data_IF_509522455746
#
_entry.id   IF_509522455746
#
_cell.length_a   1.000
_cell.length_b   1.000
_cell.length_c   1.000
_cell.angle_alpha   90.00
_cell.angle_beta   90.00
_cell.angle_gamma   90.00
#
_symmetry.space_group_name_H-M   'P 1'
#
loop_
_entity.id
_entity.type
_entity.pdbx_description
1 polymer ?
#
# COMPACT_ATOMS: atom_id res chain seq x y z
N UNK A 1 19.39 19.44 3.97
CA UNK A 1 17.63 18.67 3.67
C UNK A 1 17.52 17.68 4.21
N UNK A 2 16.35 17.59 5.33
CA UNK A 2 16.05 16.56 6.17
C UNK A 2 14.62 15.93 5.07
N UNK A 3 14.74 14.20 4.71
CA UNK A 3 13.61 13.39 4.46
C UNK A 3 12.92 12.76 5.61
N UNK A 4 11.36 13.16 5.68
CA UNK A 4 10.35 12.20 6.33
C UNK A 4 10.37 10.61 5.61
N UNK A 5 10.26 9.88 6.37
CA UNK A 5 10.01 8.50 5.63
C UNK A 5 9.16 8.02 4.74
N UNK A 6 8.08 9.15 5.21
CA UNK A 6 6.47 9.46 4.56
C UNK A 6 5.87 10.52 3.97
N UNK A 7 6.15 11.39 2.57
CA UNK A 7 5.77 12.27 2.18
C UNK A 7 4.04 11.87 1.56
N UNK A 8 3.41 13.23 1.51
CA UNK A 8 1.77 12.80 0.78
C UNK A 8 2.11 13.45 -0.33
N UNK A 9 1.33 12.52 -1.46
CA UNK A 9 0.81 13.07 -2.93
C UNK A 9 0.12 13.67 -2.92
N UNK A 10 -0.65 14.24 -2.09
CA UNK A 10 -1.88 15.35 -2.03
C UNK A 10 -1.04 16.39 -2.15
N UNK A 11 -1.69 17.61 -2.53
CA UNK A 11 -1.44 19.00 -2.31
C UNK A 11 -2.32 19.51 -1.07
N UNK A 12 -1.63 20.48 -0.31
CA UNK A 12 -2.35 21.28 1.19
C UNK A 12 -3.68 21.26 0.21
N UNK A 13 -3.46 22.66 -0.56
CA UNK A 13 -4.59 23.05 -1.48
C UNK A 13 -6.11 22.14 -1.87
N UNK A 14 -5.32 21.07 -2.61
CA UNK A 14 -6.04 20.20 -3.00
C UNK A 14 -7.29 19.61 -1.26
N UNK A 15 -6.49 19.29 -0.35
CA UNK A 15 -7.09 19.13 0.97
C UNK A 15 -8.18 19.84 1.63
N UNK A 16 -7.80 21.60 1.61
CA UNK A 16 -8.76 22.60 1.92
C UNK A 16 -9.62 22.39 1.17
N UNK A 17 -9.55 22.44 -0.25
CA UNK A 17 -10.60 22.59 -1.39
C UNK A 17 -11.81 21.44 -1.40
N UNK A 18 -11.32 20.20 -0.83
CA UNK A 18 -11.99 19.05 -0.59
C UNK A 18 -12.95 19.01 0.92
N UNK A 19 -12.21 19.54 2.03
CA UNK A 19 -12.68 20.15 3.07
C UNK A 19 -14.15 21.05 3.00
N UNK A 20 -13.72 22.30 2.23
CA UNK A 20 -14.79 23.18 2.63
C UNK A 20 -15.84 22.35 1.44
N UNK A 21 -15.73 22.28 0.10
CA UNK A 21 -16.50 21.38 -0.92
C UNK A 21 -17.49 20.57 0.54
N UNK A 22 -16.83 19.57 1.39
CA UNK A 22 -17.57 18.49 2.39
C UNK A 22 -18.46 19.65 3.39
N UNK A 23 -17.76 20.73 3.58
CA UNK A 23 -18.46 21.52 4.28
C UNK A 23 -19.86 22.02 3.92
N UNK A 24 -19.64 22.92 2.59
CA UNK A 24 -20.62 23.65 1.93
C UNK A 24 -21.75 22.98 1.21
N UNK A 25 -20.96 21.58 0.34
CA UNK A 25 -22.03 20.88 -0.05
C UNK A 25 -22.38 19.14 0.22
N UNK A 26 -23.38 18.59 -0.04
CA UNK A 26 -24.14 17.40 0.04
C UNK A 26 -22.67 16.34 -0.35
N UNK A 27 -22.92 15.21 0.72
CA UNK A 27 -21.85 14.05 0.89
C UNK A 27 -22.81 13.01 0.06
N UNK A 28 -22.91 13.49 -1.35
CA UNK A 28 -23.16 12.63 -2.45
C UNK A 28 -22.07 12.28 -3.33
N UNK A 29 -22.57 11.00 -4.33
CA UNK A 29 -22.01 10.69 -5.67
C UNK A 29 -22.57 12.18 -6.56
N UNK A 30 -21.58 12.70 -7.26
CA UNK A 30 -21.84 13.53 -7.83
C UNK A 30 -20.65 13.97 -9.02
N UNK A 31 -20.55 15.44 -9.81
CA UNK A 31 -19.80 15.12 -10.99
C UNK A 31 -18.43 15.12 -10.73
N UNK A 32 -17.18 15.15 -9.94
CA UNK A 32 -15.88 14.03 -9.72
C UNK A 32 -16.24 12.93 -9.36
N UNK A 33 -17.16 12.31 -9.12
CA UNK A 33 -17.24 10.96 -8.86
C UNK A 33 -17.12 10.10 -9.95
N UNK A 34 -18.53 11.19 -10.69
CA UNK A 34 -18.44 10.46 -12.40
C UNK A 34 -16.91 10.36 -13.44
N UNK A 35 -16.50 11.91 -13.05
CA UNK A 35 -15.15 12.43 -13.90
C UNK A 35 -13.91 11.16 -13.50
N UNK A 36 -13.78 10.93 -11.91
CA UNK A 36 -13.05 9.66 -11.67
C UNK A 36 -13.26 8.74 -11.95
N UNK A 37 -14.62 7.67 -12.40
CA UNK A 37 -14.74 6.38 -13.14
C UNK A 37 -14.67 6.84 -14.86
N UNK A 38 -14.93 7.62 -15.22
CA UNK A 38 -14.46 7.89 -16.35
C UNK A 38 -13.09 7.75 -16.51
N UNK A 39 -11.94 8.98 -16.18
CA UNK A 39 -10.60 8.53 -15.66
C UNK A 39 -10.45 7.08 -15.80
N UNK A 40 -10.91 6.39 -14.76
CA UNK A 40 -10.39 4.88 -14.28
C UNK A 40 -10.36 4.11 -15.38
N UNK A 41 -12.07 4.42 -16.04
CA UNK A 41 -12.28 3.21 -17.71
C UNK A 41 -11.49 4.04 -18.63
N UNK A 42 -11.20 4.97 -18.44
CA UNK A 42 -9.97 4.77 -19.70
C UNK A 42 -9.05 4.69 -19.44
N UNK A 43 -7.89 4.79 -18.70
CA UNK A 43 -6.91 4.52 -18.21
C UNK A 43 -6.56 2.89 -17.98
N UNK A 44 -7.91 2.03 -17.94
CA UNK A 44 -8.02 0.30 -17.36
C UNK A 44 -8.39 -0.11 -19.05
N UNK A 45 -9.59 1.01 -19.46
CA UNK A 45 -10.00 -0.59 -20.46
C UNK A 45 -11.45 -1.43 -19.86
N UNK A 46 -11.21 -1.00 -19.15
CA UNK A 46 -12.66 -1.96 -18.36
C UNK A 46 -13.95 -1.08 -17.34
N UNK A 47 -14.88 -1.32 -17.97
CA UNK A 47 -15.86 -0.53 -17.73
C UNK A 47 -16.91 -0.53 -16.08
N UNK A 48 -16.03 -2.10 -15.67
CA UNK A 48 -16.47 -2.54 -14.55
C UNK A 48 -15.84 -1.92 -13.05
N UNK A 49 -16.45 -0.73 -12.71
CA UNK A 49 -15.18 -0.11 -11.69
C UNK A 49 -16.13 0.46 -10.85
N UNK A 50 -15.71 0.30 -9.40
CA UNK A 50 -16.56 0.66 -8.48
C UNK A 50 -16.04 1.07 -7.01
N UNK A 51 -15.84 2.40 -6.64
CA UNK A 51 -15.46 3.19 -5.65
C UNK A 51 -16.16 2.98 -4.44
N UNK A 52 -15.49 2.43 -3.33
CA UNK A 52 -15.80 2.22 -2.10
C UNK A 52 -15.02 2.99 -0.87
N UNK A 53 -15.56 3.15 0.56
CA UNK A 53 -14.59 3.89 1.28
C UNK A 53 -13.48 3.32 1.94
N UNK A 54 -13.57 2.04 1.53
CA UNK A 54 -12.01 0.90 1.86
C UNK A 54 -11.89 0.08 0.30
N UNK A 55 -10.85 -0.22 0.45
CA UNK A 55 -10.67 -1.44 -0.53
C UNK A 55 -10.56 -2.94 0.51
N UNK A 56 -10.64 -2.86 1.96
CA UNK A 56 -10.97 -4.36 2.76
C UNK A 56 -12.34 -4.56 2.04
N UNK A 57 -13.06 -4.00 2.05
CA UNK A 57 -14.69 -4.25 1.57
C UNK A 57 -14.91 -4.43 0.15
N UNK A 58 -14.18 -4.13 -0.38
CA UNK A 58 -13.77 -4.61 -1.90
C UNK A 58 -13.42 -5.69 -1.61
N UNK A 59 -12.37 -6.25 -1.17
CA UNK A 59 -11.84 -7.72 -1.55
C UNK A 59 -12.37 -8.61 -0.78
N UNK A 60 -13.70 -7.95 0.38
CA UNK A 60 -14.35 -8.63 0.97
C UNK A 60 -15.56 -9.70 -0.20
N UNK A 61 -16.00 -8.57 -0.80
CA UNK A 61 -17.21 -8.69 -2.04
C UNK A 61 -16.43 -9.60 -3.05
N UNK A 62 -15.75 -9.25 -3.68
CA UNK A 62 -14.95 -10.11 -4.88
C UNK A 62 -15.07 -11.42 -4.22
N UNK A 63 -14.43 -11.73 -2.69
CA UNK A 63 -14.41 -13.13 -2.49
C UNK A 63 -15.75 -13.67 -2.43
N UNK A 64 -16.49 -12.72 -1.84
CA UNK A 64 -18.16 -13.38 -1.93
C UNK A 64 -18.51 -13.51 -3.02
N UNK A 65 -18.05 -12.88 -4.32
CA UNK A 65 -19.16 -12.71 -5.33
C UNK A 65 -18.65 -14.11 -5.94
N UNK A 66 -17.38 -14.71 -5.61
CA UNK A 66 -16.91 -15.91 -6.37
C UNK A 66 -17.26 -17.07 -5.90
N UNK A 67 -18.54 -16.94 -4.35
CA UNK A 67 -19.83 -17.98 -3.93
C UNK A 67 -18.69 -19.52 -3.89
N UNK A 68 -17.22 -19.55 -3.50
CA UNK A 68 -16.16 -20.51 -3.11
C UNK A 68 -17.23 -21.02 -1.87
N UNK A 69 -16.73 -22.40 -1.83
CA UNK A 69 -17.00 -23.38 -0.70
C UNK A 69 -17.03 -22.97 0.54
N UNK A 70 -17.06 -22.69 1.74
CA UNK A 70 -16.39 -22.38 2.80
C UNK A 70 -15.32 -23.38 3.32
N UNK A 71 -14.08 -22.78 3.70
CA UNK A 71 -12.80 -23.18 3.77
C UNK A 71 -11.60 -23.47 2.98
N UNK A 72 -12.54 -23.02 1.48
CA UNK A 72 -11.94 -22.89 0.53
C UNK A 72 -10.54 -21.69 0.71
N UNK A 73 -9.64 -21.94 -0.07
CA UNK A 73 -7.85 -21.16 0.42
C UNK A 73 -8.08 -20.14 -0.60
N UNK A 74 -7.20 -19.08 -0.06
CA UNK A 74 -6.52 -17.98 -0.77
C UNK A 74 -4.62 -17.72 -0.43
N UNK A 75 -4.44 -18.03 -1.41
CA UNK A 75 -2.29 -17.55 -1.26
C UNK A 75 -2.33 -16.11 -0.95
N UNK A 76 -2.12 -15.52 0.06
CA UNK A 76 -1.46 -14.64 -0.01
C UNK A 76 0.19 -14.54 0.22
N UNK A 77 0.89 -13.34 0.53
CA UNK A 77 2.05 -13.25 1.40
C UNK A 77 2.02 -12.63 2.07
N UNK A 78 2.37 -12.93 3.36
CA UNK A 78 2.11 -12.78 5.20
C UNK A 78 2.65 -11.05 5.25
N UNK A 79 3.63 -10.46 4.70
CA UNK A 79 3.10 -8.77 4.95
C UNK A 79 2.28 -7.99 4.59
N UNK A 80 1.51 -7.84 5.10
CA UNK A 80 0.40 -6.51 4.86
C UNK A 80 -0.57 -6.16 6.11
N UNK A 81 -1.59 -5.42 5.67
CA UNK A 81 -2.71 -5.11 6.59
C UNK A 81 -3.41 -6.27 7.26
N UNK A 82 -3.85 -5.76 8.38
CA UNK A 82 -4.11 -7.32 9.37
C UNK A 82 -5.33 -7.22 9.06
N UNK A 83 -6.07 -5.98 8.69
CA UNK A 83 -7.50 -6.49 7.96
C UNK A 83 -7.60 -7.28 7.02
N UNK A 84 -6.77 -7.18 5.65
CA UNK A 84 -6.52 -8.17 4.76
C UNK A 84 -7.55 -9.24 5.42
N UNK A 85 -6.83 -10.17 6.24
CA UNK A 85 -6.75 -11.19 6.77
C UNK A 85 -8.56 -11.40 7.32
N UNK A 86 -9.05 -10.82 8.34
CA UNK A 86 -10.44 -9.94 8.46
C UNK A 86 -11.38 -10.21 7.03
N UNK A 87 -10.89 -9.60 5.53
CA UNK A 87 -11.62 -9.66 4.74
C UNK A 87 -11.88 -11.00 4.10
N UNK A 88 -10.85 -11.56 4.37
CA UNK A 88 -10.91 -13.38 3.65
C UNK A 88 -11.48 -14.28 4.57
N UNK A 89 -11.25 -13.91 6.14
CA UNK A 89 -11.80 -14.66 6.81
C UNK A 89 -13.59 -14.41 6.45
N UNK A 90 -14.16 -13.04 6.95
CA UNK A 90 -15.84 -13.19 7.01
C UNK A 90 -16.08 -13.30 5.29
N UNK A 91 -15.16 -13.40 4.17
CA UNK A 91 -15.73 -14.03 2.90
C UNK A 91 -15.68 -15.83 3.37
N UNK A 92 -15.36 -16.45 3.81
CA UNK A 92 -15.56 -17.65 4.65
C UNK A 92 -14.53 -18.53 4.08
N UNK A 93 -13.23 -17.81 3.52
CA UNK A 93 -11.96 -18.26 3.18
C UNK A 93 -10.90 -18.31 4.19
N UNK A 94 -9.75 -19.32 3.73
CA UNK A 94 -8.68 -19.31 4.62
C UNK A 94 -7.55 -18.97 4.12
N UNK A 95 -7.01 -17.92 4.96
CA UNK A 95 -5.40 -16.98 4.17
C UNK A 95 -4.60 -18.23 4.25
N UNK A 96 -4.06 -18.75 3.39
CA UNK A 96 -2.49 -19.83 3.41
C UNK A 96 -1.11 -18.45 3.06
N UNK A 97 -0.52 -18.26 3.39
CA UNK A 97 0.67 -18.08 3.40
C UNK A 97 2.14 -18.64 2.43
N UNK A 98 2.73 -17.91 1.60
CA UNK A 98 3.11 -18.50 0.59
C UNK A 98 4.87 -16.84 1.34
N UNK A 99 5.70 -18.44 1.14
CA UNK A 99 7.41 -17.43 1.66
C UNK A 99 7.16 -16.06 0.60
N UNK A 100 7.50 -15.52 0.92
CA UNK A 100 8.72 -14.10 0.22
C UNK A 100 10.15 -14.22 -0.41
N UNK A 101 10.03 -13.75 -1.20
CA UNK A 101 11.85 -13.26 -1.63
C UNK A 101 11.90 -12.50 -1.50
N UNK A 102 13.41 -12.07 -0.46
CA UNK A 102 13.98 -10.85 -0.16
C UNK A 102 14.26 -10.05 -1.85
N UNK A 103 14.41 -10.66 -2.89
CA UNK A 103 15.09 -9.82 -4.05
C UNK A 103 13.59 -9.09 -5.33
N UNK A 104 12.78 -9.90 -4.95
CA UNK A 104 11.24 -9.23 -5.66
C UNK A 104 10.71 -8.96 -4.63
N UNK A 105 10.71 -9.04 -3.21
CA UNK A 105 9.43 -8.51 -2.40
C UNK A 105 8.11 -9.05 -2.41
N UNK A 106 7.88 -10.01 -3.03
CA UNK A 106 6.63 -10.99 -3.36
C UNK A 106 6.84 -12.23 -3.17
N UNK A 107 5.94 -13.06 -3.71
CA UNK A 107 6.01 -14.01 -3.79
C UNK A 107 7.09 -15.09 -4.16
N UNK A 108 8.06 -15.85 -3.32
CA UNK A 108 8.58 -16.82 -3.58
C UNK A 108 7.99 -17.90 -4.78
N UNK A 109 8.50 -18.05 -5.96
CA UNK A 109 7.90 -18.55 -7.20
C UNK A 109 7.70 -20.11 -6.57
N UNK A 110 8.76 -20.56 -6.34
CA UNK A 110 9.40 -21.86 -5.94
C UNK A 110 8.54 -22.31 -4.66
N UNK A 111 7.87 -22.03 -4.02
CA UNK A 111 7.08 -22.43 -3.03
C UNK A 111 5.39 -22.14 -3.02
N UNK A 112 4.88 -21.45 -4.03
CA UNK A 112 3.43 -21.22 -4.43
C UNK A 112 3.02 -22.61 -4.66
N UNK A 113 3.16 -23.21 -5.18
CA UNK A 113 2.86 -24.40 -6.18
C UNK A 113 2.73 -25.91 -4.49
N UNK A 114 3.77 -25.51 -3.89
CA UNK A 114 3.98 -26.36 -2.45
C UNK A 114 2.95 -26.22 -1.84
N UNK A 115 1.85 -24.90 -1.35
CA UNK A 115 0.73 -24.69 -0.97
C UNK A 115 0.29 -24.63 -1.54
N UNK A 116 -0.42 -25.32 -2.92
CA UNK A 116 -1.69 -25.57 -3.52
C UNK A 116 -2.07 -26.88 -3.15
N UNK A 117 -3.25 -27.01 -2.84
CA UNK A 117 -4.44 -28.49 -2.71
C UNK A 117 -6.05 -27.95 -3.09
N UNK A 118 -6.80 -28.81 -2.79
CA UNK A 118 -7.70 -29.06 -3.65
C UNK A 118 -8.83 -28.45 -3.57
N UNK A 119 -8.19 -27.32 -2.20
CA UNK A 119 -9.31 -26.52 -1.36
C UNK A 119 -8.80 -25.05 -2.11
N UNK A 120 -7.45 -24.77 -2.35
CA UNK A 120 -6.73 -23.49 -2.90
C UNK A 120 -7.81 -23.05 -4.12
N UNK A 121 -8.09 -22.12 -4.31
CA UNK A 121 -8.92 -21.32 -5.16
C UNK A 121 -8.50 -20.12 -5.62
N UNK A 122 -7.69 -19.09 -5.12
CA UNK A 122 -7.54 -17.93 -5.28
C UNK A 122 -6.02 -17.55 -4.78
N UNK A 123 -5.06 -16.86 -6.18
CA UNK A 123 -4.00 -16.36 -6.00
C UNK A 123 -4.24 -14.83 -5.63
N UNK A 124 -4.30 -14.29 -4.25
CA UNK A 124 -4.03 -12.94 -4.42
C UNK A 124 -2.03 -11.63 -4.21
N UNK A 125 -2.31 -11.37 -4.99
CA UNK A 125 -0.84 -10.89 -5.67
C UNK A 125 -1.00 -9.38 -4.92
N UNK A 126 -0.27 -8.84 -4.17
CA UNK A 126 -0.05 -7.65 -3.81
C UNK A 126 1.23 -6.80 -4.01
N UNK A 127 1.20 -6.10 -5.01
CA UNK A 127 2.42 -5.65 -5.69
C UNK A 127 3.18 -4.67 -4.25
N UNK A 128 3.66 -5.32 -3.60
CA UNK A 128 4.39 -4.26 -2.21
C UNK A 128 5.50 -3.62 -3.17
N UNK A 129 5.88 -2.21 -2.32
CA UNK A 129 6.32 -1.35 -2.84
C UNK A 129 6.40 -0.95 -4.14
N UNK A 130 5.07 -0.99 -4.81
CA UNK A 130 5.31 -0.50 -6.61
C UNK A 130 5.64 -1.35 -7.57
N UNK A 131 6.24 -2.43 -6.79
CA UNK A 131 7.35 -3.49 -7.32
C UNK A 131 6.46 -5.07 -8.05
N UNK A 132 6.99 -5.20 -9.38
CA UNK A 132 6.10 -6.38 -10.05
C UNK A 132 6.60 -7.85 -9.83
N UNK A 133 6.21 -9.00 -9.33
CA UNK A 133 7.26 -9.81 -9.20
C UNK A 133 7.10 -10.44 -11.21
N UNK A 134 7.30 -11.30 -10.93
CA UNK A 134 7.16 -12.92 -12.15
C UNK A 134 6.36 -12.81 -12.23
N UNK A 135 5.05 -12.09 -13.47
CA UNK A 135 3.53 -12.07 -13.73
C UNK A 135 3.76 -13.64 -14.44
N UNK A 136 4.34 -13.91 -15.23
CA UNK A 136 4.12 -14.97 -15.99
C UNK A 136 4.08 -16.09 -15.57
N UNK A 137 5.41 -16.24 -14.57
CA UNK A 137 5.53 -17.68 -14.00
C UNK A 137 4.08 -17.46 -13.16
N UNK A 138 3.54 -16.41 -11.80
CA UNK A 138 2.28 -16.70 -11.32
C UNK A 138 0.98 -16.67 -12.41
N UNK A 139 0.61 -16.62 -13.78
CA UNK A 139 0.36 -16.51 -14.03
C UNK A 139 -0.31 -18.39 -15.03
N UNK A 140 1.06 -18.76 -14.99
CA UNK A 140 1.05 -20.21 -15.57
C UNK A 140 0.84 -21.43 -14.28
N UNK A 141 1.13 -20.58 -13.20
CA UNK A 141 0.55 -21.31 -12.21
C UNK A 141 -1.16 -21.81 -11.73
N UNK A 142 -1.51 -20.13 -11.84
CA UNK A 142 -2.77 -20.00 -11.75
C UNK A 142 -3.63 -20.42 -12.48
N UNK A 143 -2.98 -20.77 -14.22
CA UNK A 143 -3.79 -21.61 -15.27
C UNK A 143 -3.92 -23.02 -14.93
N UNK A 144 -2.72 -24.01 -14.65
CA UNK A 144 -2.13 -25.11 -14.47
C UNK A 144 -3.17 -25.59 -13.38
N UNK A 145 -3.44 -24.87 -12.02
CA UNK A 145 -4.58 -25.11 -11.16
C UNK A 145 -5.58 -24.62 -11.14
N UNK A 146 -5.90 -24.21 -12.38
CA UNK A 146 -7.06 -23.51 -12.74
C UNK A 146 -7.59 -22.41 -11.14
N UNK A 147 -6.91 -21.82 -10.67
CA UNK A 147 -6.90 -20.50 -9.64
C UNK A 147 -7.46 -19.66 -10.40
N UNK A 148 -8.01 -18.72 -9.52
CA UNK A 148 -8.35 -17.15 -9.78
C UNK A 148 -7.63 -16.22 -9.37
N UNK A 149 -7.31 -14.87 -10.14
CA UNK A 149 -6.33 -13.98 -9.65
C UNK A 149 -7.14 -12.78 -9.26
N UNK A 150 -6.60 -12.40 -7.91
CA UNK A 150 -6.85 -10.93 -7.62
C UNK A 150 -5.72 -10.25 -7.34
N UNK A 151 -5.93 -9.00 -8.05
CA UNK A 151 -4.52 -8.15 -7.77
C UNK A 151 -4.85 -7.09 -6.66
N UNK A 152 -3.88 -6.60 -5.99
CA UNK A 152 -3.82 -5.39 -4.77
C UNK A 152 -2.82 -4.47 -5.40
N UNK A 153 -3.43 -3.48 -6.61
CA UNK A 153 -2.87 -2.40 -6.91
C UNK A 153 -2.42 -0.87 -6.07
N UNK A 154 -2.90 -0.89 -5.01
CA UNK A 154 -2.91 -0.04 -3.68
C UNK A 154 -1.18 0.63 -3.80
N UNK A 155 -0.22 -0.02 -4.26
CA UNK A 155 1.16 0.21 -4.18
C UNK A 155 1.94 0.79 -5.52
N UNK A 156 0.57 0.02 -6.85
CA UNK A 156 1.29 -0.33 -8.23
C UNK A 156 0.59 0.57 -9.41
N UNK A 157 -0.53 1.57 -8.85
CA UNK A 157 -1.14 2.49 -9.40
C UNK A 157 -0.37 2.98 -10.83
N UNK A 158 -0.23 2.79 -12.13
CA UNK A 158 0.28 3.00 -12.88
C UNK A 158 1.63 2.38 -13.71
N UNK A 159 1.61 1.31 -12.92
CA UNK A 159 2.54 0.34 -13.33
C UNK A 159 2.11 -0.52 -14.73
N UNK A 160 2.98 -0.70 -15.62
CA UNK A 160 2.18 -1.65 -16.37
C UNK A 160 3.46 -3.22 -16.30
N UNK A 161 2.61 -4.03 -16.83
CA UNK A 161 3.65 -5.69 -17.39
C UNK A 161 2.96 -6.08 -18.55
N UNK A 162 4.46 -6.16 -19.25
CA UNK A 162 4.10 -6.81 -20.99
C UNK A 162 3.13 -6.05 -21.82
N UNK A 163 2.87 -4.33 -21.77
CA UNK A 163 1.92 -3.32 -22.32
C UNK A 163 0.58 -3.65 -21.79
N UNK A 164 0.30 -4.57 -20.48
CA UNK A 164 -0.96 -4.68 -20.09
C UNK A 164 -0.85 -3.71 -18.61
N UNK A 165 -2.08 -3.00 -18.05
CA UNK A 165 -1.68 -2.08 -17.06
C UNK A 165 -2.39 -3.23 -15.74
N UNK A 166 -1.30 -3.05 -14.68
CA UNK A 166 -1.62 -3.97 -13.98
C UNK A 166 -2.65 -3.20 -12.99
N UNK A 167 -3.59 -3.97 -12.81
CA UNK A 167 -5.32 -4.10 -12.53
C UNK A 167 -5.99 -4.83 -13.12
N UNK A 168 -5.28 -5.36 -14.48
CA UNK A 168 -6.23 -5.89 -15.60
C UNK A 168 -5.92 -7.09 -16.14
N UNK A 169 -4.51 -7.96 -15.18
CA UNK A 169 -4.48 -9.14 -15.23
C UNK A 169 -4.81 -10.32 -14.65
N UNK A 170 -5.71 -10.16 -13.81
CA UNK A 170 -6.40 -11.21 -13.10
C UNK A 170 -7.93 -11.06 -13.42
N UNK A 171 -8.69 -11.97 -12.78
CA UNK A 171 -10.13 -12.22 -12.02
C UNK A 171 -10.97 -10.70 -12.20
N UNK A 172 -10.32 -9.93 -10.98
CA UNK A 172 -10.41 -8.39 -10.28
C UNK A 172 -9.61 -8.26 -9.73
N UNK A 173 -9.10 -6.83 -9.65
CA UNK A 173 -8.23 -6.16 -8.86
C UNK A 173 -9.15 -5.43 -7.70
N UNK A 174 -8.27 -4.43 -6.80
CA UNK A 174 -8.60 -3.75 -5.70
C UNK A 174 -7.41 -3.06 -5.54
N UNK A 175 -7.72 -1.46 -4.99
CA UNK A 175 -6.73 -0.14 -4.77
C UNK A 175 -6.86 0.00 -3.76
N UNK A 176 -5.99 1.09 -2.76
CA UNK A 176 -6.64 1.59 -1.70
C UNK A 176 -5.69 2.70 -1.92
N UNK A 177 -7.26 4.51 -2.02
CA UNK A 177 -7.22 5.68 -1.71
C UNK A 177 -6.58 6.47 -0.64
N UNK A 178 -5.43 5.58 0.54
CA UNK A 178 -5.32 5.82 1.86
C UNK A 178 -4.31 6.82 1.52
N UNK A 179 -3.90 7.24 2.46
CA UNK A 179 -3.40 8.51 2.81
C UNK A 179 -2.04 8.29 2.34
N UNK A 180 -0.54 9.04 1.62
CA UNK A 180 0.44 8.35 1.19
C UNK A 180 0.96 7.23 0.06
N UNK A 181 -0.64 6.84 -0.56
CA UNK A 181 -0.79 6.50 -2.02
C UNK A 181 -0.15 6.97 -2.72
N UNK A 182 0.13 6.11 -4.25
CA UNK A 182 0.68 7.61 -5.32
C UNK A 182 -0.60 7.81 -5.68
N UNK A 183 -2.02 7.23 -5.72
CA UNK A 183 -3.44 8.08 -5.86
C UNK A 183 -3.97 8.00 -4.32
N UNK A 184 -4.11 9.01 -3.80
CA UNK A 184 -4.76 9.72 -3.00
C UNK A 184 -5.71 10.18 -2.52
N UNK A 185 -6.93 9.86 -1.88
CA UNK A 185 -8.01 10.30 -1.21
C UNK A 185 -7.62 10.72 0.48
N UNK A 186 -8.97 10.86 1.40
CA UNK A 186 -9.49 11.36 2.76
C UNK A 186 -8.83 9.54 2.98
N UNK A 187 -8.95 7.93 2.04
CA UNK A 187 -9.55 7.14 2.39
C UNK A 187 -10.56 6.41 1.01
N UNK A 188 -10.62 5.38 1.16
CA UNK A 188 -11.52 5.08 -0.02
C UNK A 188 -10.69 3.60 -1.08
N UNK A 189 -11.54 2.96 -1.59
CA UNK A 189 -10.96 2.05 -2.49
C UNK A 189 -11.32 2.02 -3.74
N UNK A 190 -10.58 1.26 -5.07
CA UNK A 190 -11.44 1.14 -6.31
C UNK A 190 -11.22 -0.49 -6.51
N UNK A 191 -12.31 -1.11 -6.55
CA UNK A 191 -12.74 -2.19 -7.54
C UNK A 191 -12.38 -2.20 -8.61
N UNK A 192 -11.86 -3.13 -9.59
CA UNK A 192 -11.80 -3.06 -11.04
C UNK A 192 -12.28 -4.56 -11.40
N UNK A 193 -13.79 -5.20 -11.67
CA UNK A 193 -14.17 -6.47 -12.33
C UNK A 193 -13.91 -6.95 -14.03
N UNK A 194 -12.72 -7.72 -13.97
CA UNK A 194 -12.62 -7.84 -15.30
C UNK A 194 -13.33 -9.20 -15.75
N UNK A 195 -13.35 -10.44 -14.57
CA UNK A 195 -14.41 -11.44 -15.09
C UNK A 195 -15.58 -11.29 -15.07
N UNK A 196 -16.33 -11.62 -15.93
CA UNK A 196 -17.69 -11.16 -16.37
C UNK A 196 -18.74 -11.90 -15.05
N UNK A 197 -18.79 -12.74 -14.75
CA UNK A 197 -19.19 -13.71 -13.83
C UNK A 197 -19.56 -13.18 -12.37
N UNK A 198 -18.33 -12.18 -11.89
CA UNK A 198 -18.68 -11.84 -10.97
C UNK A 198 -19.27 -10.21 -10.51
N UNK A 199 -20.29 -10.07 -11.97
CA UNK A 199 -20.47 -8.74 -12.04
C UNK A 199 -21.50 -8.27 -11.02
N UNK A 200 -22.71 -9.33 -11.70
CA UNK A 200 -24.07 -9.00 -10.97
C UNK A 200 -23.90 -9.52 -9.36
N UNK A 201 -23.34 -10.66 -8.95
CA UNK A 201 -23.19 -10.93 -7.36
C UNK A 201 -22.43 -9.99 -6.69
N UNK A 202 -21.61 -9.04 -7.15
CA UNK A 202 -20.71 -7.88 -6.69
C UNK A 202 -21.52 -7.19 -6.69
N UNK A 203 -22.46 -6.49 -7.64
CA UNK A 203 -23.55 -5.25 -8.06
C UNK A 203 -24.66 -5.63 -6.88
N UNK A 204 -24.95 -6.98 -6.55
CA UNK A 204 -25.77 -7.18 -5.67
C UNK A 204 -25.87 -6.36 -4.23
N UNK A 205 -24.24 -7.26 -3.36
CA UNK A 205 -23.86 -7.04 -2.64
C UNK A 205 -23.22 -5.17 -2.20
N UNK A 206 -22.75 -4.72 -3.55
CA UNK A 206 -22.53 -3.10 -3.22
C UNK A 206 -23.64 -2.52 -2.77
N UNK A 207 -24.95 -2.91 -4.15
CA UNK A 207 -25.92 -1.97 -3.65
C UNK A 207 -26.74 -2.13 -2.55
N UNK A 208 -27.19 -3.50 -1.97
CA UNK A 208 -27.89 -3.80 -0.70
C UNK A 208 -26.78 -3.43 0.43
N UNK A 209 -25.65 -3.25 0.97
CA UNK A 209 -24.91 -3.35 2.02
C UNK A 209 -24.19 -2.08 2.08
N UNK A 210 -23.75 -1.42 0.88
CA UNK A 210 -22.94 0.03 0.81
C UNK A 210 -24.34 1.32 1.43
N UNK A 211 -23.58 2.39 1.98
CA UNK A 211 -24.77 2.93 2.77
C UNK A 211 -23.78 4.70 2.26
N UNK A 212 -24.25 5.75 2.77
CA UNK A 212 -23.83 6.86 2.82
C UNK A 212 -22.80 7.42 4.03
N UNK A 213 -21.41 7.61 3.71
CA UNK A 213 -21.14 7.97 5.20
C UNK A 213 -21.17 9.09 6.04
N UNK A 214 -21.04 8.96 6.95
CA UNK A 214 -21.52 10.17 7.74
C UNK A 214 -20.21 10.94 7.82
N UNK A 215 -21.04 12.81 7.46
CA UNK A 215 -20.37 13.77 7.18
C UNK A 215 -19.30 14.13 8.45
N UNK A 216 -19.45 13.88 9.45
CA UNK A 216 -18.82 13.95 11.08
C UNK A 216 -17.83 13.09 10.72
N UNK A 217 -18.01 11.98 10.16
CA UNK A 217 -16.57 11.12 10.45
C UNK A 217 -15.98 11.84 9.09
N UNK A 218 -16.28 11.93 8.16
CA UNK A 218 -15.15 12.70 6.74
C UNK A 218 -14.52 13.88 7.33
N UNK A 219 -15.49 14.93 7.76
CA UNK A 219 -14.64 16.20 8.56
C UNK A 219 -13.52 16.10 9.34
N UNK A 220 -13.64 14.90 10.24
CA UNK A 220 -12.77 14.21 11.03
C UNK A 220 -11.39 14.02 10.41
N UNK A 221 -11.27 12.95 9.29
CA UNK A 221 -10.87 12.56 8.71
C UNK A 221 -9.83 13.43 7.63
N UNK A 222 -10.59 14.32 6.90
CA UNK A 222 -10.24 16.04 6.58
C UNK A 222 -8.89 16.66 7.10
N UNK A 223 -9.51 16.91 8.46
CA UNK A 223 -8.76 17.38 9.66
C UNK A 223 -7.40 16.51 9.58
N UNK A 224 -7.30 15.92 9.91
CA UNK A 224 -6.42 14.81 10.10
C UNK A 224 -5.34 14.87 9.42
N UNK A 225 -5.41 14.33 7.94
CA UNK A 225 -4.99 14.85 6.89
C UNK A 225 -4.30 16.17 6.26
N UNK A 226 -5.14 17.14 6.78
CA UNK A 226 -4.82 18.35 6.81
C UNK A 226 -3.50 18.68 8.07
N UNK A 227 -3.62 18.42 8.95
CA UNK A 227 -2.40 18.06 9.78
C UNK A 227 -1.42 17.59 9.84
N UNK A 228 -1.42 16.57 9.00
CA UNK A 228 -0.20 15.33 8.95
C UNK A 228 0.39 15.96 7.45
N UNK A 229 -0.38 16.49 6.69
CA UNK A 229 -0.04 17.30 5.30
C UNK A 229 1.35 18.77 5.80
N UNK A 230 0.82 18.84 6.67
CA UNK A 230 1.25 19.72 7.52
C UNK A 230 2.64 19.95 8.59
N UNK A 231 2.24 18.96 9.05
CA UNK A 231 3.85 18.05 9.54
C UNK A 231 4.76 17.37 9.00
N UNK A 232 4.10 17.09 7.40
CA UNK A 232 5.38 16.23 6.52
C UNK A 232 5.92 17.59 5.50
N UNK A 233 5.23 18.40 5.59
CA UNK A 233 6.06 19.47 4.70
C UNK A 233 7.14 20.10 4.74
N UNK A 234 8.11 20.22 3.62
CA UNK A 234 9.85 19.93 3.64
C UNK A 234 10.29 21.03 4.48
N UNK A 235 9.07 22.03 4.94
CA UNK A 235 9.56 23.31 6.30
C UNK A 235 9.41 22.85 7.36
N UNK A 236 8.27 22.25 7.75
CA UNK A 236 7.62 22.00 9.28
C UNK A 236 8.63 20.75 10.11
N UNK A 237 8.76 20.00 8.83
CA UNK A 237 9.89 18.55 8.62
C UNK A 237 11.38 18.95 9.44
N UNK A 238 11.50 19.69 8.25
CA UNK A 238 12.87 19.70 8.65
C UNK A 238 13.57 20.46 10.09
N UNK A 239 12.65 21.49 10.53
CA UNK A 239 12.90 22.96 11.56
C UNK A 239 12.01 22.25 12.70
N UNK A 240 11.09 21.64 12.57
CA UNK A 240 10.31 21.22 13.84
C UNK A 240 10.12 19.97 14.05
N UNK A 241 9.34 18.87 13.20
CA UNK A 241 9.15 17.63 13.06
C UNK A 241 10.65 16.82 13.37
N UNK A 242 11.37 16.70 12.71
CA UNK A 242 12.86 15.87 12.95
C UNK A 242 13.50 16.10 13.77
N UNK A 243 13.17 17.27 14.82
CA UNK A 243 14.15 17.75 16.14
C UNK A 243 12.96 16.96 17.17
N UNK A 244 11.71 17.19 17.22
CA UNK A 244 10.52 16.37 18.16
C UNK A 244 11.35 15.10 18.19
N UNK A 245 11.50 13.99 16.82
CA UNK A 245 11.92 12.76 16.17
C UNK A 245 13.27 12.63 17.29
N UNK A 246 13.96 13.44 16.62
CA UNK A 246 15.68 13.54 17.70
C UNK A 246 15.47 12.83 19.25
N UNK A 247 14.46 14.06 19.97
CA UNK A 247 14.42 13.96 21.44
C UNK A 247 13.66 12.92 21.79
N UNK A 248 12.59 12.40 20.84
CA UNK A 248 11.86 11.43 20.83
C UNK A 248 12.89 9.67 21.24
N UNK A 249 13.65 9.98 20.15
CA UNK A 249 14.82 8.69 19.81
C UNK A 249 15.65 8.96 21.52
N UNK A 250 16.17 10.10 21.70
CA UNK A 250 16.52 10.51 23.09
C UNK A 250 16.14 9.66 24.12
N UNK A 251 15.00 9.94 24.71
CA UNK A 251 14.05 9.83 25.80
C UNK A 251 13.77 8.03 25.57
N UNK A 252 13.18 8.03 24.78
CA UNK A 252 12.42 6.69 23.88
C UNK A 252 13.04 5.78 23.02
N UNK A 253 13.98 5.32 22.84
CA UNK A 253 14.70 4.96 21.96
C UNK A 253 14.16 3.39 21.61
N UNK A 254 13.51 3.04 22.52
CA UNK A 254 12.56 2.20 22.08
C UNK A 254 11.07 2.06 21.00
N UNK A 255 10.46 3.27 21.66
CA UNK A 255 9.23 4.24 21.30
C UNK A 255 9.95 4.25 19.36
N UNK A 256 11.03 4.75 19.81
CA UNK A 256 11.73 5.58 18.24
C UNK A 256 11.68 4.40 17.07
N UNK A 257 12.60 2.87 17.85
CA UNK A 257 12.75 1.90 16.65
C UNK A 257 11.80 1.26 16.24
N UNK A 258 10.00 1.30 17.24
CA UNK A 258 9.41 0.61 17.09
C UNK A 258 8.04 1.53 15.90
N UNK A 259 8.05 1.12 14.43
CA UNK A 259 7.27 2.02 13.96
C UNK A 259 5.92 2.13 14.23
N UNK A 260 5.35 0.79 14.56
CA UNK A 260 4.19 1.04 15.75
C UNK A 260 3.88 2.04 16.39
N UNK A 261 5.23 2.01 17.51
CA UNK A 261 4.81 2.87 18.51
C UNK A 261 4.70 4.37 17.95
N UNK A 262 5.64 4.78 17.08
CA UNK A 262 6.16 5.91 17.09
C UNK A 262 4.50 6.32 15.79
N UNK A 263 4.01 4.87 15.01
CA UNK A 263 2.67 5.47 14.49
C UNK A 263 1.33 5.60 15.47
N UNK A 264 1.45 5.21 16.78
CA UNK A 264 0.59 5.35 17.95
C UNK A 264 1.05 6.14 18.20
N UNK A 265 2.34 6.91 18.49
CA UNK A 265 2.62 8.74 18.67
C UNK A 265 1.86 9.81 18.30
N UNK A 266 2.04 9.41 17.00
CA UNK A 266 1.05 10.35 16.15
C UNK A 266 -0.81 10.12 15.81
N UNK A 267 -0.93 9.08 16.34
CA UNK A 267 -2.37 8.95 16.28
C UNK A 267 -2.71 9.26 17.33
N UNK A 268 -2.07 9.48 18.82
CA UNK A 268 -2.53 10.02 19.87
C UNK A 268 -2.72 11.78 19.62
N UNK A 269 -1.88 12.00 19.34
CA UNK A 269 -1.63 13.47 18.29
C UNK A 269 -2.74 13.61 17.73
N UNK A 270 -3.76 13.43 16.70
CA UNK A 270 -4.69 13.37 16.34
C UNK A 270 -5.42 12.65 16.52
N UNK A 271 -6.01 12.19 17.72
CA UNK A 271 -6.88 12.01 18.16
C UNK A 271 -8.10 10.81 17.60
N UNK A 272 -7.30 10.16 16.86
CA UNK A 272 -8.11 9.23 15.92
C UNK A 272 -8.27 7.73 16.90
N UNK A 273 -9.60 7.67 17.77
CA UNK A 273 -9.45 6.32 18.24
C UNK A 273 -10.31 5.01 17.73
N UNK A 274 -11.33 5.29 16.77
CA UNK A 274 -11.97 4.19 16.32
C UNK A 274 -11.89 3.49 14.57
N UNK A 275 -11.76 4.10 14.43
CA UNK A 275 -11.78 4.30 12.74
C UNK A 275 -10.88 3.13 11.86
N UNK A 276 -9.54 3.57 11.50
CA UNK A 276 -8.68 2.27 10.84
C UNK A 276 -7.62 2.30 12.10
N UNK A 277 -7.89 1.40 13.04
CA UNK A 277 -6.81 0.75 13.76
C UNK A 277 -5.91 -0.45 12.87
N UNK A 278 -5.01 -0.27 12.54
CA UNK A 278 -4.32 -1.27 12.35
C UNK A 278 -3.78 -1.67 13.34
N UNK A 279 -4.60 -1.69 14.38
CA UNK A 279 -4.60 -3.00 15.51
C UNK A 279 -4.95 -4.18 14.96
N UNK A 280 -4.09 -5.06 15.24
CA UNK A 280 -4.75 -6.79 15.13
C UNK A 280 -5.26 -7.15 15.43
N UNK A 281 -6.99 -7.01 14.93
CA UNK A 281 -8.04 -7.37 15.50
C UNK A 281 -8.56 -8.97 14.85
N UNK A 282 -8.95 -9.96 15.36
CA UNK A 282 -10.14 -10.75 14.65
C UNK A 282 -11.43 -10.34 14.29
N UNK A 283 -12.20 -10.24 13.45
CA UNK A 283 -13.36 -9.93 13.34
C UNK A 283 -14.49 -10.86 13.39
N UNK A 284 -15.71 -10.38 13.70
CA UNK A 284 -16.68 -11.11 13.35
C UNK A 284 -17.80 -10.44 12.29
N UNK A 285 -17.40 -8.55 12.47
CA UNK A 285 -18.18 -8.29 11.26
C UNK A 285 -17.29 -7.02 10.74
N UNK A 286 -17.62 -6.44 10.21
CA UNK A 286 -17.26 -4.65 9.40
C UNK A 286 -17.81 -3.74 10.15
N UNK A 287 -16.67 -2.94 10.58
CA UNK A 287 -17.27 -1.67 10.98
C UNK A 287 -18.46 -0.71 10.27
N UNK A 288 -20.14 -0.49 11.21
CA UNK A 288 -20.65 0.14 10.12
C UNK A 288 -19.81 1.34 9.34
N UNK A 289 -18.92 2.30 9.23
CA UNK A 289 -17.96 3.48 8.92
C UNK A 289 -17.50 2.63 7.51
N UNK A 290 -17.15 1.58 7.78
CA UNK A 290 -16.62 0.86 6.53
C UNK A 290 -17.58 0.39 5.29
N UNK A 291 -18.73 0.52 5.53
CA UNK A 291 -19.70 -0.42 4.82
C UNK A 291 -20.15 0.81 4.15
N UNK A 292 -19.73 1.72 3.63
CA UNK A 292 -19.99 2.93 2.88
C UNK A 292 -19.11 3.34 1.55
N UNK A 293 -20.27 4.14 0.57
CA UNK A 293 -19.77 4.20 -0.88
C UNK A 293 -18.63 5.24 -0.59
N UNK A 294 -17.73 5.51 -1.82
CA UNK A 294 -17.09 7.19 -2.24
C UNK A 294 -17.78 7.82 -2.32
N UNK A 295 -17.82 9.47 -1.54
CA UNK A 295 -18.47 10.63 -2.41
C UNK A 295 -17.49 11.50 -3.01
N UNK A 296 -18.52 12.26 -3.59
CA UNK A 296 -18.10 13.45 -4.30
C UNK A 296 -16.79 14.58 -4.11
N UNK A 297 -16.52 15.02 -2.64
CA UNK A 297 -15.57 15.39 -2.38
C UNK A 297 -14.01 14.15 -2.64
N UNK A 298 -14.11 13.28 -1.42
CA UNK A 298 -13.23 11.80 -1.88
C UNK A 298 -12.49 12.20 -3.21
N UNK A 299 -13.85 11.75 -4.27
CA UNK A 299 -13.33 11.38 -5.71
C UNK A 299 -12.66 12.25 -5.98
N UNK A 300 -12.89 14.00 -5.64
CA UNK A 300 -12.21 15.15 -6.50
C UNK A 300 -10.52 14.91 -6.15
N UNK A 301 -10.28 14.42 -4.42
CA UNK A 301 -8.94 14.88 -4.49
C UNK A 301 -8.45 13.29 -5.01
N UNK A 302 -8.94 12.39 -5.26
CA UNK A 302 -8.52 11.06 -5.68
C UNK A 302 -8.15 11.28 -7.74
N UNK A 303 -9.05 12.36 -8.25
CA UNK A 303 -9.16 12.67 -9.18
C UNK A 303 -7.73 13.84 -9.24
N UNK A 304 -7.57 14.60 -8.47
CA UNK A 304 -6.46 15.49 -8.44
C UNK A 304 -5.19 14.27 -8.82
N UNK A 305 -5.25 13.51 -7.99
CA UNK A 305 -3.88 12.59 -7.53
C UNK A 305 -3.96 11.70 -9.35
N UNK A 306 -4.75 11.36 -9.82
CA UNK A 306 -4.77 10.43 -10.94
C UNK A 306 -4.25 11.38 -12.10
N UNK A 307 -4.58 12.69 -12.05
CA UNK A 307 -4.27 13.65 -13.11
C UNK A 307 -2.36 13.50 -13.26
N UNK A 308 -2.35 13.55 -12.20
CA UNK A 308 -0.81 13.78 -11.78
C UNK A 308 0.25 12.20 -11.67
N UNK A 309 -0.45 11.34 -11.88
CA UNK A 309 -0.10 9.98 -11.68
C UNK A 309 1.55 9.99 -12.44
N UNK A 310 0.74 9.86 -14.19
CA UNK A 310 2.06 9.49 -15.20
C UNK A 310 3.21 10.33 -14.83
N UNK A 311 2.94 11.74 -14.46
CA UNK A 311 4.64 12.80 -14.11
C UNK A 311 4.81 12.33 -12.86
N UNK A 312 4.45 12.05 -11.79
CA UNK A 312 4.77 11.61 -10.78
C UNK A 312 5.43 9.59 -11.19
N UNK A 313 5.04 9.31 -11.63
CA UNK A 313 5.77 7.88 -11.72
C UNK A 313 7.04 8.41 -12.54
N UNK A 314 7.07 9.08 -13.54
CA UNK A 314 8.02 9.41 -14.63
C UNK A 314 9.25 10.26 -13.65
N UNK A 315 8.80 10.91 -12.85
CA UNK A 315 9.72 11.09 -11.52
C UNK A 315 10.20 10.60 -10.70
N UNK A 316 9.80 9.45 -10.24
CA UNK A 316 9.79 8.53 -9.40
C UNK A 316 10.87 7.44 -10.35
N UNK A 317 10.53 6.86 -11.35
CA UNK A 317 11.64 6.01 -12.27
C UNK A 317 12.94 6.89 -12.44
N UNK A 318 12.76 7.94 -12.55
CA UNK A 318 14.30 8.47 -12.71
C UNK A 318 15.24 8.76 -11.71
N UNK A 319 14.28 8.77 -10.45
CA UNK A 319 15.04 8.67 -9.20
C UNK A 319 15.77 7.11 -8.80
N UNK A 320 14.66 6.35 -9.27
CA UNK A 320 15.04 4.83 -8.75
C UNK A 320 15.86 4.59 -10.07
N UNK A 321 16.46 4.87 -11.28
CA UNK A 321 17.60 5.02 -11.94
C UNK A 321 18.76 5.50 -11.98
N UNK A 322 18.59 6.36 -10.80
CA UNK A 322 19.94 7.16 -10.05
C UNK A 322 20.53 6.14 -9.16
N UNK A 323 19.44 5.22 -8.37
CA UNK A 323 19.68 4.86 -7.25
C UNK A 323 20.15 3.36 -7.48
N UNK A 324 19.79 2.73 -8.67
CA UNK A 324 19.52 1.59 -9.51
C UNK A 324 21.94 2.10 -9.98
N UNK A 325 21.77 2.58 -10.37
CA UNK A 325 23.13 2.91 -10.91
C UNK A 325 24.09 3.45 -10.27
N UNK A 326 23.66 3.93 -8.95
CA UNK A 326 24.69 4.49 -8.62
C UNK A 326 24.79 3.99 -6.67
N UNK A 327 24.35 3.18 -6.39
CA UNK A 327 24.58 2.76 -5.22
C UNK A 327 25.35 1.66 -5.16
N UNK A 328 26.27 1.26 -4.04
CA UNK A 328 27.24 0.33 -3.65
C UNK A 328 25.93 -1.47 -4.16
N UNK A 329 26.15 -2.12 -5.26
CA UNK A 329 25.65 -3.29 -5.78
C UNK A 329 25.27 -3.74 -4.46
N UNK A 330 26.11 -3.96 -3.06
CA UNK A 330 26.16 -4.92 -1.98
C UNK A 330 23.97 -4.25 -1.42
N UNK A 331 23.64 -3.25 -1.34
CA UNK A 331 22.64 -3.02 -1.16
C UNK A 331 21.98 -2.37 -2.30
N UNK A 332 21.62 -2.73 -3.21
CA UNK A 332 20.38 -2.70 -4.44
C UNK A 332 19.84 -3.76 -4.40
N UNK A 333 18.76 -4.04 -4.37
CA UNK A 333 18.27 -5.29 -4.45
C UNK A 333 18.38 -5.75 -5.98
N UNK A 334 18.40 -7.34 -6.09
CA UNK A 334 18.93 -7.79 -7.26
C UNK A 334 17.64 -8.54 -7.84
N UNK A 335 16.42 -7.00 -8.25
CA UNK A 335 15.22 -7.54 -8.41
C UNK A 335 15.62 -8.59 -9.95
N UNK A 336 15.32 -9.99 -9.90
CA UNK A 336 15.32 -10.75 -11.17
C UNK A 336 14.95 -10.20 -12.75
N UNK A 337 14.07 -9.43 -12.43
CA UNK A 337 13.83 -8.92 -13.51
C UNK A 337 13.73 -7.17 -13.40
N UNK A 338 14.20 -6.81 -13.10
CA UNK A 338 13.98 -5.04 -12.64
C UNK A 338 15.20 -4.45 -13.24
N UNK A 339 16.64 -5.08 -13.63
CA UNK A 339 17.03 -4.61 -13.94
C UNK A 339 17.03 -4.06 -15.62
N UNK A 340 15.77 -4.96 -16.38
CA UNK A 340 15.42 -4.70 -17.47
C UNK A 340 13.92 -4.31 -17.47
N UNK A 341 13.65 -3.67 -16.74
CA UNK A 341 12.24 -3.13 -16.79
C UNK A 341 11.49 -2.52 -15.38
N UNK A 342 12.56 -1.05 -15.10
CA UNK A 342 12.17 0.04 -14.61
C UNK A 342 11.12 0.86 -14.69
N UNK A 343 11.03 0.47 -15.96
CA UNK A 343 9.90 1.30 -16.73
C UNK A 343 8.13 0.54 -16.04
N UNK A 344 8.60 -0.89 -16.24
CA UNK A 344 7.06 -1.31 -14.93
C UNK A 344 6.82 -1.03 -13.73
N UNK A 345 7.68 -1.16 -12.90
CA UNK A 345 7.48 -0.76 -11.58
C UNK A 345 7.16 0.99 -11.54
N UNK A 346 6.54 1.27 -10.31
CA UNK A 346 5.99 2.41 -9.79
C UNK A 346 6.82 2.88 -8.65
N UNK A 347 7.84 2.06 -7.95
CA UNK A 347 8.64 2.14 -7.32
C UNK A 347 7.96 3.23 -5.85
N UNK A 348 6.81 2.83 -5.36
CA UNK A 348 6.10 3.45 -4.15
C UNK A 348 6.69 3.96 -3.15
N UNK A 349 7.84 2.97 -2.99
CA UNK A 349 8.81 2.90 -1.99
C UNK A 349 10.22 2.32 -2.57
N UNK A 350 11.39 2.62 -2.57
CA UNK A 350 12.65 2.13 -2.71
C UNK A 350 13.39 1.49 -2.06
N UNK A 351 13.09 0.28 -2.02
CA UNK A 351 14.11 -0.95 -1.06
C UNK A 351 15.34 -1.22 -1.15
N UNK A 352 16.09 -1.24 -0.28
CA UNK A 352 17.04 -1.92 -0.27
C UNK A 352 17.34 -2.94 1.13
N UNK A 353 18.55 -4.21 0.61
CA UNK A 353 18.52 -5.24 1.50
C UNK A 353 19.89 -4.95 2.13
N UNK A 354 20.00 -5.06 4.01
CA UNK A 354 21.16 -4.65 4.89
C UNK A 354 20.89 -6.15 5.31
N UNK A 355 21.69 -6.55 4.98
CA UNK A 355 22.53 -8.27 5.86
C UNK A 355 22.83 -8.04 6.74
N UNK A 356 23.93 -6.83 7.30
CA UNK A 356 24.19 -6.81 8.74
C UNK A 356 24.38 -5.58 9.44
N UNK A 357 24.29 -4.99 10.80
CA UNK A 357 24.19 -3.87 11.30
C UNK A 357 22.93 -2.84 10.66
N UNK A 358 21.77 -3.56 10.55
CA UNK A 358 21.07 -2.98 10.08
C UNK A 358 20.44 -1.70 11.16
N UNK A 359 20.47 -1.76 12.05
CA UNK A 359 20.02 -0.56 13.53
C UNK A 359 20.95 0.62 13.10
N UNK A 360 22.23 -0.02 13.01
CA UNK A 360 23.22 1.26 12.60
C UNK A 360 23.21 1.83 11.38
N UNK A 361 23.19 0.90 10.46
CA UNK A 361 22.69 1.67 9.25
C UNK A 361 21.75 2.74 8.95
N UNK A 362 20.58 2.33 9.73
CA UNK A 362 19.09 3.01 9.97
C UNK A 362 19.78 4.42 10.99
N UNK A 363 20.52 4.37 12.34
CA UNK A 363 21.09 5.12 13.13
C UNK A 363 21.49 6.27 12.23
N UNK A 364 22.50 5.81 11.33
CA UNK A 364 23.80 6.99 10.31
C UNK A 364 22.44 7.40 9.29
N UNK A 365 22.36 6.63 9.29
CA UNK A 365 21.10 7.93 7.80
C UNK A 365 19.86 8.90 8.97
N UNK A 366 19.63 8.07 9.96
CA UNK A 366 18.99 9.51 10.62
C UNK A 366 19.54 10.60 11.15
N UNK A 367 20.88 10.15 11.76
CA UNK A 367 22.16 11.32 11.95
C UNK A 367 21.76 12.34 10.57
N UNK A 368 22.49 11.55 9.40
CA UNK A 368 22.16 12.55 8.33
C UNK A 368 21.13 13.15 8.12
N UNK A 369 19.94 13.09 8.72
CA UNK A 369 18.82 14.01 8.02
C UNK A 369 17.97 12.93 7.19
N UNK A 370 18.20 11.44 7.26
CA UNK A 370 17.18 11.02 6.15
C UNK A 370 16.49 9.60 7.11
N UNK A 371 15.10 9.71 7.49
CA UNK A 371 14.33 8.92 8.31
C UNK A 371 14.17 7.94 7.76
N UNK A 372 14.64 6.71 7.82
CA UNK A 372 14.21 5.26 7.25
C UNK A 372 13.68 4.68 8.02
N UNK A 373 13.04 3.73 6.84
CA UNK A 373 12.21 2.61 8.21
C UNK A 373 11.81 1.17 7.06
N UNK A 374 11.75 0.03 7.67
CA UNK A 374 11.79 -0.92 7.02
C UNK A 374 9.78 -0.93 6.96
N UNK A 375 9.12 -2.24 6.14
CA UNK A 375 7.53 -2.25 6.37
C UNK A 375 6.81 -1.87 7.34
N UNK A 376 6.32 -0.72 7.47
CA UNK A 376 5.36 -0.07 8.39
C UNK A 376 3.98 -1.55 8.37
N UNK A 377 4.13 -2.58 7.80
CA UNK A 377 3.20 -3.64 7.94
C UNK A 377 3.68 -4.58 8.35
N UNK A 378 2.66 -4.93 9.74
CA UNK A 378 3.32 -6.65 10.31
C UNK A 378 3.50 -7.78 9.51
N UNK A 379 3.80 -8.78 9.79
CA UNK A 379 3.58 -10.05 9.51
C UNK A 379 2.56 -9.72 9.51
N UNK A 380 1.44 -10.81 8.93
CA UNK A 380 0.36 -11.10 9.49
C UNK A 380 0.10 -12.56 10.65
N UNK A 381 1.00 -13.57 10.05
CA UNK A 381 1.15 -14.88 10.21
C UNK A 381 1.93 -14.69 12.00
N UNK A 382 2.31 -14.32 12.41
CA UNK A 382 3.19 -13.55 13.70
C UNK A 382 2.02 -12.95 14.80
N UNK A 383 1.10 -12.61 14.25
CA UNK A 383 0.12 -11.68 14.98
C UNK A 383 -0.59 -12.90 15.96
N UNK A 384 -0.51 -12.53 17.40
CA UNK A 384 -1.64 -13.29 18.24
C UNK A 384 -3.07 -13.17 18.03
N UNK A 385 -3.78 -12.20 17.38
CA UNK A 385 -4.83 -11.78 16.82
C UNK A 385 -5.72 -12.83 15.84
N UNK A 386 -4.26 -13.57 14.82
CA UNK A 386 -4.66 -14.39 13.74
C UNK A 386 -3.82 -15.92 14.24
N UNK A 387 -3.66 -15.91 15.36
CA UNK A 387 -2.56 -17.14 15.73
C UNK A 387 -3.47 -18.42 15.19
N UNK A 388 -4.66 -18.40 14.87
CA UNK A 388 -5.27 -19.45 13.80
C UNK A 388 -4.80 -19.56 12.91
N UNK A 389 -4.23 -18.92 11.83
CA UNK A 389 -3.88 -19.12 11.17
C UNK A 389 -1.97 -18.92 10.93
N UNK A 390 -1.31 -19.19 11.98
CA UNK A 390 0.34 -18.63 12.52
C UNK A 390 0.87 -19.94 11.65
N UNK A 391 1.85 -19.47 10.70
CA UNK A 391 2.69 -20.43 10.03
C UNK A 391 4.45 -19.52 10.08
N UNK A 392 5.27 -20.28 10.82
CA UNK A 392 6.87 -20.35 10.78
C UNK A 392 6.91 -19.62 9.00
N UNK A 393 7.05 -18.66 8.87
CA UNK A 393 7.91 -17.96 7.28
C UNK A 393 9.48 -17.25 7.57
N UNK A 394 10.42 -17.61 7.60
CA UNK A 394 11.65 -17.79 7.40
C UNK A 394 12.15 -16.69 6.78
N UNK A 395 11.82 -16.67 5.65
CA UNK A 395 12.37 -15.73 4.70
C UNK A 395 11.07 -14.56 4.71
N UNK A 396 10.40 -14.83 4.80
CA UNK A 396 8.78 -13.70 4.85
C UNK A 396 9.83 -12.81 5.81
N UNK A 397 9.92 -13.14 7.36
CA UNK A 397 10.72 -12.45 8.55
C UNK A 397 12.26 -12.06 8.14
N UNK A 398 12.75 -12.39 7.20
CA UNK A 398 14.00 -11.47 6.67
C UNK A 398 13.62 -10.24 5.66
N UNK A 399 12.70 -10.69 4.96
CA UNK A 399 12.31 -9.40 4.07
C UNK A 399 11.82 -8.53 4.91
N UNK A 400 11.32 -8.31 5.97
CA UNK A 400 10.72 -7.40 6.78
C UNK A 400 11.63 -6.75 7.66
N UNK A 401 12.82 -7.33 8.27
CA UNK A 401 13.68 -7.23 9.40
C UNK A 401 14.62 -6.74 8.42
N UNK A 402 15.10 -6.83 7.14
CA UNK A 402 16.36 -6.69 6.39
C UNK A 402 15.99 -5.73 5.50
N UNK A 403 15.27 -5.48 4.80
CA UNK A 403 14.42 -4.26 4.16
C UNK A 403 14.74 -2.73 4.75
N UNK A 404 15.09 -1.77 3.97
CA UNK A 404 14.85 -0.27 4.45
C UNK A 404 14.60 0.29 2.87
N UNK A 405 13.98 1.20 3.34
CA UNK A 405 13.38 2.18 2.07
C UNK A 405 14.37 3.23 1.91
N UNK A 406 14.75 3.81 0.93
CA UNK A 406 15.39 4.93 0.78
C UNK A 406 14.19 6.04 0.24
N UNK A 407 14.58 7.30 0.56
CA UNK A 407 13.12 8.25 -0.15
C UNK A 407 13.43 8.43 -1.22
N UNK A 408 11.97 7.73 -1.57
CA UNK A 408 11.85 8.57 -3.06
C UNK A 408 10.19 9.21 -3.34
N UNK A 409 10.41 10.42 -3.78
CA UNK A 409 9.04 11.04 -4.06
C UNK A 409 9.15 11.88 -5.38
N UNK A 410 8.11 12.58 -6.05
CA UNK A 410 8.12 13.49 -6.84
C UNK A 410 8.63 14.65 -6.74
N UNK A 411 8.79 15.49 -5.57
CA UNK A 411 9.06 16.36 -5.10
C UNK A 411 10.33 15.94 -4.58
N UNK A 412 10.90 15.11 -4.66
CA UNK A 412 12.77 14.95 -4.31
C UNK A 412 13.41 15.75 -5.85
N UNK A 413 14.27 16.51 -5.59
CA UNK A 413 15.08 16.30 -6.60
C UNK A 413 16.25 15.77 -7.04
N UNK A 414 17.01 15.49 -8.40
CA UNK A 414 18.04 14.73 -8.68
C UNK A 414 18.94 15.18 -7.35
N UNK A 415 19.35 16.25 -7.36
CA UNK A 415 20.39 16.74 -6.41
C UNK A 415 20.29 16.05 -5.30
N UNK A 416 18.73 16.12 -4.48
CA UNK A 416 18.92 15.23 -3.23
C UNK A 416 19.01 13.79 -2.98
N UNK A 417 18.50 13.19 -4.43
CA UNK A 417 18.86 11.91 -4.50
C UNK A 417 20.20 11.47 -4.59
N UNK A 418 21.54 12.25 -5.43
CA UNK A 418 22.27 12.58 -5.27
C UNK A 418 23.06 12.41 -3.83
N UNK A 419 22.56 13.36 -3.16
CA UNK A 419 23.02 13.35 -1.42
C UNK A 419 22.53 11.95 -0.86
N UNK A 420 21.46 11.62 -0.77
CA UNK A 420 21.05 10.09 -0.50
C UNK A 420 22.33 9.33 -0.48
N UNK A 421 22.45 8.88 -2.20
CA UNK A 421 23.49 7.89 -2.63
C UNK A 421 24.34 8.00 -2.21
N UNK A 422 25.23 9.34 -1.88
CA UNK A 422 26.44 9.57 -1.39
C UNK A 422 26.92 8.93 0.44
N UNK A 423 25.61 9.18 0.70
CA UNK A 423 25.52 9.35 2.17
C UNK A 423 25.49 7.53 2.66
N UNK A 424 24.44 7.08 1.45
CA UNK A 424 24.66 5.14 1.70
C UNK A 424 25.82 5.08 1.22
N UNK A 425 26.68 5.32 0.80
CA UNK A 425 27.76 4.44 -0.24
C UNK A 425 29.07 5.18 0.80
N UNK A 426 29.06 6.55 1.79
CA UNK A 426 29.85 6.39 2.71
C UNK A 426 29.34 5.44 4.22
N UNK A 427 28.74 4.93 4.03
CA UNK A 427 28.33 4.52 5.28
C UNK A 427 29.80 2.94 5.51
N UNK A 428 30.18 3.11 6.73
CA UNK A 428 31.73 2.43 6.15
C UNK A 428 30.83 0.82 6.96
N UNK A 429 31.17 0.21 6.64
CA UNK A 429 30.65 -1.17 7.73
C UNK A 429 31.82 -1.49 8.54
N UNK A 430 31.77 -1.57 9.80
CA UNK A 430 32.96 -2.10 10.56
C UNK A 430 32.65 -3.43 10.30
N UNK A 431 33.45 -4.29 10.01
CA UNK A 431 33.52 -5.82 9.51
C UNK A 431 33.52 -6.50 10.75
#
# INVERSE_FOLDING_TARGET
IKAPRHKLYLNIFALIRSFLKLILFSSKKGFYYNKLKEKFIENYKIEKIYFLSTWRIGLFFILKSFKFDQGSEILITSIGIPDKINSINLAGLKPIYVEMDIENHNFNINQIEKKINNKTKVIHITYLSGIIPDLDAIIEIAKKYNLKIIEDISQAYGANYNDKKIGTIGDASIGSFSLGKTVSANGGGVVIIKNKSLIDPFEKLFNDTLKKPSKKFLIKLNINQIIISILTSKFIFSFITYYIFKMIKFFSPETFSDPELKNKFFKRLVNDKNYYKNTPVLRDSFPVEMLTYMIDSEAQLCLSSVNNLKKNINTIREQAKLYISNLNKKFVLNLPNCSLKVEQNVYWHFPININKNYDLFRDYLFKNGIDCVSYGLPLNNELKEFEIFKEPLIESNRVKNKTLFLPIHPNYSSKFIKKVIHIVNNFAYEI
#
